data_IF_505592369166
#
_entry.id   IF_505592369166
#
_cell.length_a   1.000
_cell.length_b   1.000
_cell.length_c   1.000
_cell.angle_alpha   90.00
_cell.angle_beta   90.00
_cell.angle_gamma   90.00
#
_symmetry.space_group_name_H-M   'P 1'
#
loop_
_entity.id
_entity.type
_entity.pdbx_description
1 polymer ?
#
# COMPACT_ATOMS: atom_id res chain seq x y z
N UNK A 1 -22.68 29.10 -0.65
CA UNK A 1 -20.94 29.20 -1.43
C UNK A 1 -20.73 27.88 -1.91
N UNK A 2 -20.11 27.35 -2.93
CA UNK A 2 -19.62 26.07 -3.40
C UNK A 2 -18.62 25.90 -2.61
N UNK A 3 -17.72 25.17 -1.93
CA UNK A 3 -16.40 24.65 -1.60
C UNK A 3 -15.75 23.15 -1.88
N UNK A 4 -14.97 23.16 -2.42
CA UNK A 4 -14.09 22.09 -1.91
C UNK A 4 -13.19 21.39 -1.37
N UNK A 5 -13.43 22.56 0.34
CA UNK A 5 -12.98 21.84 1.45
C UNK A 5 -13.88 21.40 2.07
N UNK A 6 -13.20 20.47 3.20
CA UNK A 6 -13.50 19.76 4.04
C UNK A 6 -13.30 18.18 4.07
N UNK A 7 -12.41 17.78 3.05
CA UNK A 7 -12.42 16.00 2.72
C UNK A 7 -13.45 15.44 1.94
N UNK A 8 -13.26 14.40 1.67
CA UNK A 8 -13.97 13.70 0.24
C UNK A 8 -15.35 13.55 0.96
N UNK A 9 -16.42 13.25 1.80
CA UNK A 9 -17.71 13.14 2.01
C UNK A 9 -18.06 14.73 2.17
N UNK A 10 -17.22 15.85 2.70
CA UNK A 10 -17.91 17.36 2.44
C UNK A 10 -18.17 17.93 0.85
N UNK A 11 -16.88 17.16 0.15
CA UNK A 11 -17.33 17.35 -1.51
C UNK A 11 -18.29 16.77 -2.07
N UNK A 12 -18.41 15.36 -1.86
CA UNK A 12 -19.58 14.65 -2.07
C UNK A 12 -21.01 15.43 -2.11
N UNK A 13 -21.40 15.91 -0.43
CA UNK A 13 -22.44 16.14 0.08
C UNK A 13 -22.72 17.55 -1.04
N UNK A 14 -21.61 18.54 -1.65
CA UNK A 14 -21.58 19.73 -1.92
C UNK A 14 -22.29 19.26 -3.79
N UNK A 15 -21.58 18.23 -4.12
CA UNK A 15 -21.85 17.70 -5.77
C UNK A 15 -23.19 16.86 -5.49
N UNK A 16 -23.77 16.03 -4.43
CA UNK A 16 -25.54 15.88 -4.42
C UNK A 16 -26.09 17.06 -4.31
N UNK A 17 -26.00 18.13 -3.48
CA UNK A 17 -26.95 19.11 -3.44
C UNK A 17 -26.60 20.07 -4.50
N UNK A 18 -25.44 20.46 -5.01
CA UNK A 18 -25.76 20.80 -6.70
C UNK A 18 -26.59 20.19 -7.54
N UNK A 19 -26.53 18.54 -7.53
CA UNK A 19 -27.02 17.74 -8.70
C UNK A 19 -28.59 18.28 -8.52
N UNK A 20 -29.05 18.15 -7.34
CA UNK A 20 -30.57 18.13 -7.03
C UNK A 20 -30.96 19.34 -7.16
N UNK A 21 -30.12 20.58 -6.74
CA UNK A 21 -30.82 22.25 -7.00
C UNK A 21 -30.86 22.09 -8.84
N UNK A 22 -29.95 21.38 -9.23
CA UNK A 22 -29.80 22.00 -10.95
C UNK A 22 -30.58 20.68 -11.84
N UNK A 23 -31.35 19.80 -11.17
CA UNK A 23 -31.85 18.66 -11.71
C UNK A 23 -33.05 18.82 -12.54
N UNK A 24 -33.93 20.60 -12.66
CA UNK A 24 -34.74 20.76 -13.17
C UNK A 24 -34.34 22.22 -14.21
N UNK A 25 -32.99 22.08 -14.38
CA UNK A 25 -32.05 22.77 -15.27
C UNK A 25 -32.79 22.88 -17.06
N UNK A 26 -33.13 21.43 -17.54
CA UNK A 26 -33.22 21.19 -18.44
C UNK A 26 -34.89 21.67 -18.75
N UNK A 27 -36.14 21.60 -17.90
CA UNK A 27 -37.16 22.21 -17.85
C UNK A 27 -37.46 23.65 -18.31
N UNK A 28 -36.08 24.61 -17.52
CA UNK A 28 -36.20 25.51 -17.22
C UNK A 28 -35.69 26.08 -18.59
N UNK A 29 -34.63 25.63 -19.14
CA UNK A 29 -34.50 25.85 -20.42
C UNK A 29 -35.36 25.97 -21.45
N UNK A 30 -36.31 24.81 -21.59
CA UNK A 30 -37.20 24.81 -22.49
C UNK A 30 -38.34 25.47 -22.24
N UNK A 31 -38.24 26.12 -21.04
CA UNK A 31 -39.62 26.89 -20.99
C UNK A 31 -39.21 28.25 -21.35
N UNK A 32 -37.71 28.46 -20.55
CA UNK A 32 -37.17 29.86 -21.59
C UNK A 32 -37.19 30.11 -23.13
N UNK A 33 -37.13 28.46 -23.75
CA UNK A 33 -37.08 28.74 -25.54
C UNK A 33 -38.53 29.01 -25.64
N UNK A 34 -39.23 28.36 -25.15
CA UNK A 34 -40.73 28.78 -25.31
C UNK A 34 -41.11 30.31 -25.02
N UNK A 35 -41.31 30.55 -23.92
CA UNK A 35 -40.96 32.21 -23.75
C UNK A 35 -40.47 33.18 -24.59
N UNK A 36 -39.51 33.09 -25.03
CA UNK A 36 -38.63 33.16 -26.11
C UNK A 36 -39.13 33.40 -27.01
N UNK A 37 -39.68 32.43 -27.99
CA UNK A 37 -40.97 32.20 -28.78
C UNK A 37 -42.13 32.88 -28.84
N UNK A 38 -42.68 33.13 -27.78
CA UNK A 38 -43.77 34.04 -27.46
C UNK A 38 -43.80 35.35 -27.61
N UNK A 39 -42.31 35.74 -26.70
CA UNK A 39 -42.00 37.60 -27.11
C UNK A 39 -41.72 37.67 -28.24
N UNK A 40 -41.23 37.02 -29.37
CA UNK A 40 -40.70 37.43 -30.42
C UNK A 40 -41.96 37.46 -31.55
N UNK A 41 -43.40 36.78 -30.86
CA UNK A 41 -44.28 36.95 -31.86
C UNK A 41 -45.05 38.31 -31.68
N UNK A 42 -44.93 39.09 -30.05
CA UNK A 42 -45.25 40.19 -30.00
C UNK A 42 -44.93 40.93 -29.99
N UNK A 43 -43.34 41.04 -30.33
CA UNK A 43 -42.68 42.25 -30.82
C UNK A 43 -43.42 42.23 -32.12
N UNK A 44 -43.00 41.48 -32.58
CA UNK A 44 -43.41 41.50 -34.41
C UNK A 44 -44.74 42.04 -34.69
N UNK A 45 -45.76 41.51 -33.62
CA UNK A 45 -47.12 42.35 -33.62
C UNK A 45 -47.01 43.86 -33.42
N UNK A 46 -46.41 44.17 -32.55
CA UNK A 46 -46.49 45.18 -32.01
C UNK A 46 -45.68 46.21 -32.69
N UNK A 47 -44.50 45.78 -33.38
CA UNK A 47 -44.21 46.51 -34.54
C UNK A 47 -44.82 46.98 -35.89
N UNK A 48 -45.85 45.83 -36.32
CA UNK A 48 -46.71 46.47 -37.23
C UNK A 48 -47.62 47.56 -37.12
N UNK A 49 -47.77 47.67 -35.79
CA UNK A 49 -48.56 48.43 -35.34
C UNK A 49 -48.31 49.95 -34.72
N UNK A 50 -46.66 50.13 -35.28
CA UNK A 50 -45.84 51.25 -35.56
C UNK A 50 -46.19 52.05 -34.32
N UNK A 51 -46.51 51.99 -33.08
CA UNK A 51 -46.69 53.20 -31.91
C UNK A 51 -45.90 52.63 -30.83
N UNK A 52 -45.41 51.28 -30.45
CA UNK A 52 -44.97 51.07 -29.27
C UNK A 52 -43.83 50.76 -29.12
N UNK A 53 -43.06 51.49 -28.27
CA UNK A 53 -41.22 51.23 -28.23
C UNK A 53 -41.42 50.27 -27.34
N UNK A 54 -40.25 48.57 -28.09
CA UNK A 54 -40.24 47.72 -27.51
C UNK A 54 -38.45 47.45 -27.03
N UNK A 55 -37.41 48.58 -27.22
CA UNK A 55 -36.11 48.81 -26.80
C UNK A 55 -36.04 47.71 -25.19
N UNK A 56 -36.98 49.07 -24.55
CA UNK A 56 -36.79 48.30 -22.87
C UNK A 56 -37.15 46.79 -22.85
N UNK A 57 -38.10 46.03 -23.62
CA UNK A 57 -38.75 44.79 -23.69
C UNK A 57 -37.65 43.93 -23.60
N UNK A 58 -36.80 44.34 -25.30
CA UNK A 58 -36.19 43.34 -25.84
C UNK A 58 -34.72 43.30 -24.92
N UNK A 59 -34.14 44.64 -24.44
CA UNK A 59 -33.40 44.36 -23.41
C UNK A 59 -33.40 43.58 -22.25
N UNK A 60 -34.60 43.47 -21.41
CA UNK A 60 -35.27 42.75 -20.68
C UNK A 60 -34.86 41.21 -20.76
N UNK A 61 -35.40 41.16 -21.90
CA UNK A 61 -35.23 39.59 -22.22
C UNK A 61 -34.03 39.29 -22.98
N UNK A 62 -33.18 39.86 -23.16
CA UNK A 62 -31.46 39.43 -24.04
C UNK A 62 -31.23 39.35 -22.54
N UNK A 63 -31.33 40.12 -21.19
CA UNK A 63 -30.54 40.19 -19.55
C UNK A 63 -30.75 38.73 -19.21
N UNK A 64 -32.15 38.51 -19.34
CA UNK A 64 -32.27 37.59 -18.78
C UNK A 64 -32.06 35.99 -19.52
N UNK A 65 -31.70 35.96 -20.92
CA UNK A 65 -31.20 34.58 -21.89
C UNK A 65 -30.03 35.05 -21.15
N UNK A 66 -28.95 35.67 -21.09
CA UNK A 66 -27.81 35.72 -20.69
C UNK A 66 -27.32 35.77 -19.25
N UNK A 67 -28.22 35.84 -18.67
CA UNK A 67 -28.15 35.56 -16.88
C UNK A 67 -28.45 34.02 -17.16
N UNK A 68 -29.67 33.47 -17.58
CA UNK A 68 -29.72 31.74 -17.49
C UNK A 68 -28.49 31.31 -18.38
N UNK A 69 -27.64 31.69 -19.44
CA UNK A 69 -27.03 31.22 -19.67
C UNK A 69 -25.38 31.27 -18.83
N UNK A 70 -25.60 32.35 -18.52
CA UNK A 70 -24.25 32.62 -17.10
C UNK A 70 -24.49 31.20 -16.01
N UNK A 71 -25.32 31.42 -15.29
CA UNK A 71 -25.28 30.67 -14.55
C UNK A 71 -25.37 28.92 -14.68
N UNK A 72 -26.00 28.73 -15.90
CA UNK A 72 -25.94 27.29 -16.79
C UNK A 72 -24.89 26.73 -16.99
N UNK A 73 -24.30 27.60 -16.97
CA UNK A 73 -23.00 27.31 -17.62
C UNK A 73 -21.68 27.29 -16.04
N UNK A 74 -21.67 28.00 -15.38
CA UNK A 74 -21.31 28.04 -14.20
C UNK A 74 -21.61 26.94 -13.72
N UNK A 75 -22.86 26.83 -13.78
CA UNK A 75 -23.43 25.18 -13.33
C UNK A 75 -22.49 23.79 -13.36
N UNK A 76 -22.30 24.19 -15.00
CA UNK A 76 -21.67 22.80 -15.55
C UNK A 76 -20.12 22.79 -14.80
N UNK A 77 -19.33 24.11 -15.01
CA UNK A 77 -18.21 23.99 -14.69
C UNK A 77 -17.84 23.43 -13.29
N UNK A 78 -18.86 24.10 -12.42
CA UNK A 78 -18.85 23.42 -10.92
C UNK A 78 -19.00 22.63 -10.78
N UNK A 79 -20.28 21.65 -11.39
CA UNK A 79 -20.52 19.98 -11.26
C UNK A 79 -19.11 19.41 -11.61
N UNK A 80 -18.29 20.05 -12.80
CA UNK A 80 -17.19 19.22 -13.25
C UNK A 80 -16.18 19.01 -12.55
N UNK A 81 -16.24 20.14 -11.63
CA UNK A 81 -14.98 20.19 -10.57
C UNK A 81 -15.16 19.32 -9.51
N UNK A 82 -16.38 19.95 -9.22
CA UNK A 82 -16.82 18.67 -8.01
C UNK A 82 -16.61 17.17 -7.97
N UNK A 83 -17.11 17.06 -9.59
CA UNK A 83 -17.30 15.62 -9.68
C UNK A 83 -15.50 14.96 -10.05
N UNK A 84 -14.93 16.15 -10.57
CA UNK A 84 -13.32 15.75 -10.00
C UNK A 84 -12.72 15.76 -9.32
N UNK A 85 -12.80 16.42 -8.15
CA UNK A 85 -12.23 16.14 -6.84
C UNK A 85 -12.83 15.70 -5.78
N UNK A 86 -14.06 14.85 -6.45
CA UNK A 86 -14.64 14.01 -5.53
C UNK A 86 -13.50 12.41 -6.01
N UNK A 87 -13.41 12.55 -7.41
CA UNK A 87 -12.65 11.26 -7.87
C UNK A 87 -11.37 11.22 -7.37
N UNK A 88 -10.41 12.33 -7.60
CA UNK A 88 -9.16 12.34 -7.20
C UNK A 88 -8.98 12.11 -5.52
N UNK A 89 -10.56 12.49 -4.59
CA UNK A 89 -10.31 11.98 -3.44
C UNK A 89 -10.40 10.33 -3.27
N UNK A 90 -10.94 10.17 -4.41
CA UNK A 90 -11.34 8.62 -3.94
C UNK A 90 -9.72 7.61 -4.25
N UNK A 91 -9.55 8.07 -5.41
CA UNK A 91 -8.06 7.69 -5.53
C UNK A 91 -7.16 7.55 -4.69
N UNK A 92 -6.60 8.58 -4.30
CA UNK A 92 -6.07 9.06 -3.27
C UNK A 92 -6.49 8.01 -2.20
N UNK A 93 -7.35 8.38 -1.71
CA UNK A 93 -8.01 6.89 -0.08
C UNK A 93 -7.44 5.70 -0.74
N UNK A 94 -7.60 5.37 -2.27
CA UNK A 94 -7.52 4.27 -1.95
C UNK A 94 -6.19 3.58 -2.45
N UNK A 95 -5.30 4.43 -2.62
CA UNK A 95 -3.79 4.23 -2.61
C UNK A 95 -2.99 4.58 -1.25
N UNK A 96 -3.48 5.43 -0.67
CA UNK A 96 -3.60 5.67 0.67
C UNK A 96 -3.67 4.54 1.69
N UNK A 97 -5.23 3.59 1.54
CA UNK A 97 -5.65 2.66 2.14
C UNK A 97 -4.40 1.26 1.52
N UNK A 98 -4.33 0.97 0.31
CA UNK A 98 -3.40 -0.44 -0.10
C UNK A 98 -2.27 -0.28 0.80
N UNK A 99 -1.64 1.12 0.48
CA UNK A 99 0.35 1.32 1.13
C UNK A 99 -0.52 0.94 3.00
N UNK A 100 -1.18 1.76 3.47
CA UNK A 100 -1.35 1.79 4.69
C UNK A 100 -1.72 0.14 5.43
N UNK A 101 -2.42 -0.99 4.93
CA UNK A 101 -2.86 -2.16 4.80
C UNK A 101 -1.78 -2.84 4.66
N UNK A 102 -0.80 -2.67 3.88
CA UNK A 102 0.41 -3.49 3.61
C UNK A 102 1.16 -3.22 4.81
N UNK A 103 1.77 -1.85 5.30
CA UNK A 103 2.53 -1.40 6.10
C UNK A 103 2.27 -2.12 7.12
N UNK A 104 0.84 -2.09 8.20
CA UNK A 104 0.18 -2.74 9.38
C UNK A 104 0.39 -4.19 8.91
N UNK A 105 0.23 -5.27 7.82
CA UNK A 105 1.04 -6.29 7.85
C UNK A 105 2.18 -6.63 8.26
N UNK A 106 2.94 -5.76 7.46
CA UNK A 106 4.61 -6.14 7.42
C UNK A 106 5.07 -5.89 8.68
N UNK A 107 4.43 -4.20 9.56
CA UNK A 107 4.92 -4.48 10.68
C UNK A 107 4.40 -5.64 11.58
N UNK A 108 3.14 -6.33 11.60
CA UNK A 108 2.70 -7.66 12.39
C UNK A 108 3.97 -8.15 11.87
N UNK A 109 4.04 -9.11 10.94
CA UNK A 109 5.04 -9.63 10.45
C UNK A 109 6.50 -9.72 10.88
N UNK A 110 6.86 -8.14 10.85
CA UNK A 110 8.52 -8.07 11.42
C UNK A 110 8.59 -8.39 13.12
N UNK A 111 7.04 -8.24 13.85
CA UNK A 111 6.84 -8.04 15.19
C UNK A 111 6.59 -9.29 15.79
N UNK A 112 6.46 -10.42 14.91
CA UNK A 112 6.26 -11.65 15.35
C UNK A 112 7.92 -12.40 15.91
N UNK A 113 7.59 -12.81 16.69
CA UNK A 113 8.69 -13.64 17.68
C UNK A 113 8.93 -14.84 17.48
N UNK A 114 7.72 -15.78 17.25
CA UNK A 114 8.26 -17.13 16.99
C UNK A 114 7.83 -17.75 15.69
N UNK A 115 8.79 -17.54 15.01
CA UNK A 115 8.84 -17.81 13.30
C UNK A 115 10.03 -19.34 13.85
N UNK A 116 9.57 -20.39 13.80
CA UNK A 116 10.66 -21.49 13.55
C UNK A 116 10.55 -22.16 12.66
N UNK A 117 9.27 -21.91 11.56
CA UNK A 117 9.44 -23.28 10.73
C UNK A 117 9.48 -22.99 9.08
N UNK A 118 10.04 -23.55 8.49
CA UNK A 118 10.22 -23.03 7.09
C UNK A 118 8.79 -22.57 6.40
N UNK A 119 8.06 -22.98 6.17
CA UNK A 119 6.73 -22.55 5.83
C UNK A 119 6.51 -21.08 6.23
N UNK A 120 7.08 -20.85 7.95
CA UNK A 120 6.41 -19.01 7.84
C UNK A 120 7.88 -18.34 7.37
N UNK A 121 8.78 -18.87 7.60
CA UNK A 121 10.33 -18.12 7.13
C UNK A 121 9.77 -17.89 5.04
N UNK A 122 9.16 -18.61 4.33
CA UNK A 122 9.06 -19.01 2.81
C UNK A 122 8.22 -17.65 2.61
N UNK A 123 6.70 -17.81 3.80
CA UNK A 123 5.46 -16.58 3.80
C UNK A 123 6.35 -15.33 3.64
N UNK A 124 7.01 -15.10 4.57
CA UNK A 124 7.98 -13.74 4.56
C UNK A 124 8.31 -13.21 3.53
N UNK A 125 9.26 -14.15 2.84
CA UNK A 125 9.91 -13.45 1.45
C UNK A 125 9.29 -13.28 1.05
N UNK A 126 7.78 -14.43 0.11
CA UNK A 126 6.85 -14.14 -0.84
C UNK A 126 6.46 -12.94 -0.51
N UNK A 127 5.83 -12.56 0.81
CA UNK A 127 5.40 -11.41 1.09
C UNK A 127 5.88 -9.54 0.74
N UNK A 128 7.47 -9.70 1.22
CA UNK A 128 8.03 -9.12 0.93
C UNK A 128 8.76 -8.44 -0.17
N UNK A 129 9.19 -9.87 -0.87
CA UNK A 129 9.39 -9.87 -2.20
C UNK A 129 8.07 -9.43 -3.44
N UNK A 130 7.06 -9.42 -3.02
CA UNK A 130 5.97 -9.07 -3.94
C UNK A 130 5.23 -7.82 -3.66
N UNK A 131 6.03 -6.78 -3.34
CA UNK A 131 5.96 -5.55 -2.71
C UNK A 131 5.93 -5.03 -4.07
N UNK A 132 4.98 -4.34 -4.94
CA UNK A 132 4.54 -3.47 -5.41
C UNK A 132 5.65 -1.94 -5.61
N UNK A 133 6.88 -1.70 -6.07
CA UNK A 133 7.16 -0.16 -6.19
C UNK A 133 6.35 0.50 -6.63
N UNK A 134 5.47 0.38 -7.15
CA UNK A 134 4.46 1.44 -8.19
C UNK A 134 3.66 2.04 -6.92
N UNK A 135 3.56 1.30 -6.21
CA UNK A 135 2.45 2.11 -5.12
C UNK A 135 3.01 3.38 -4.58
N UNK A 136 4.20 3.17 -4.24
CA UNK A 136 4.47 4.78 -3.62
C UNK A 136 4.62 6.38 -4.65
N UNK A 137 4.59 5.39 -6.07
CA UNK A 137 5.01 6.78 -7.00
C UNK A 137 3.02 6.65 -7.16
N UNK A 138 2.34 5.83 -7.85
CA UNK A 138 0.79 6.56 -7.36
C UNK A 138 0.49 7.16 -6.38
N UNK A 139 0.18 6.85 -5.24
CA UNK A 139 0.32 7.49 -4.00
C UNK A 139 0.48 8.78 -4.25
N UNK A 140 2.10 9.54 -4.99
CA UNK A 140 2.37 11.01 -4.76
C UNK A 140 1.59 11.24 -6.33
N UNK A 141 1.62 10.27 -7.08
CA UNK A 141 0.65 11.19 -8.63
C UNK A 141 -0.66 11.55 -8.09
N UNK A 142 -1.91 10.55 -7.16
CA UNK A 142 -3.23 11.04 -6.98
C UNK A 142 -3.29 12.07 -5.69
N UNK A 143 -2.07 12.16 -4.37
CA UNK A 143 -1.79 13.13 -4.02
C UNK A 143 -1.61 14.71 -4.94
N UNK A 144 -0.82 14.45 -5.64
CA UNK A 144 -0.69 15.71 -6.86
C UNK A 144 -1.53 15.84 -7.27
N UNK A 145 -2.92 15.14 -7.95
CA UNK A 145 -3.39 15.29 -9.04
C UNK A 145 -4.82 16.04 -7.81
N UNK A 146 -5.10 15.31 -6.54
CA UNK A 146 -6.42 15.58 -5.31
C UNK A 146 -5.85 17.11 -5.17
N UNK A 147 -4.32 17.88 -4.85
CA UNK A 147 -3.79 18.98 -4.93
C UNK A 147 -4.24 20.00 -5.91
N UNK A 148 -4.25 19.71 -6.56
CA UNK A 148 -4.52 20.75 -7.88
C UNK A 148 -5.95 21.19 -8.03
N UNK A 149 -6.90 19.81 -7.88
CA UNK A 149 -8.20 20.43 -7.60
C UNK A 149 -8.80 21.07 -6.09
N UNK A 150 -7.97 20.83 -5.22
CA UNK A 150 -7.89 21.62 -3.77
C UNK A 150 -7.32 22.71 -4.11
N UNK A 151 -8.42 23.71 -2.99
CA UNK A 151 -7.80 25.12 -2.46
C UNK A 151 -6.42 25.00 -1.38
N UNK A 152 -5.16 25.77 -1.01
CA UNK A 152 -4.03 25.84 -1.02
C UNK A 152 -4.41 25.18 0.76
N UNK A 153 -5.30 26.22 1.41
CA UNK A 153 -5.41 25.63 2.89
C UNK A 153 -5.61 23.90 3.23
N UNK A 154 -6.28 23.47 2.10
CA UNK A 154 -6.03 22.11 2.54
C UNK A 154 -5.29 20.97 1.85
N UNK A 155 -4.21 21.69 1.40
CA UNK A 155 -3.26 20.87 0.79
C UNK A 155 -2.24 20.17 1.85
N UNK A 156 -2.02 20.84 2.86
CA UNK A 156 -0.94 20.48 4.02
C UNK A 156 -1.02 19.16 4.22
N UNK A 157 -2.21 18.72 5.06
CA UNK A 157 -2.71 18.05 5.02
C UNK A 157 -2.37 16.50 5.00
N UNK A 158 -2.56 16.83 3.17
CA UNK A 158 -2.15 15.60 2.00
C UNK A 158 -0.80 15.03 2.05
N UNK A 159 -0.09 16.16 1.92
CA UNK A 159 1.34 15.68 1.91
C UNK A 159 2.03 15.57 3.25
N UNK A 160 1.59 15.96 4.44
CA UNK A 160 2.13 15.56 5.60
C UNK A 160 1.55 14.00 5.44
N UNK A 161 0.52 13.26 4.98
CA UNK A 161 0.10 11.93 4.74
C UNK A 161 0.64 11.34 4.03
N UNK A 162 1.39 11.57 2.81
CA UNK A 162 2.15 11.25 1.65
C UNK A 162 3.42 11.02 2.24
N UNK A 163 4.15 11.99 3.19
CA UNK A 163 5.66 12.18 3.54
C UNK A 163 5.48 10.84 4.70
N UNK A 164 4.65 11.34 5.64
CA UNK A 164 4.51 9.92 6.56
C UNK A 164 4.61 8.52 5.69
N UNK A 165 3.83 8.25 5.04
CA UNK A 165 3.62 7.11 4.17
C UNK A 165 4.83 6.60 3.78
N UNK A 166 5.62 7.54 3.04
CA UNK A 166 6.78 7.32 2.44
C UNK A 166 8.19 7.00 3.34
N UNK A 167 7.77 7.31 4.22
CA UNK A 167 8.80 7.41 5.33
C UNK A 167 8.73 6.24 6.16
N UNK A 168 7.30 5.81 6.40
CA UNK A 168 7.23 4.25 6.71
C UNK A 168 7.60 3.25 5.55
N UNK A 169 6.84 3.37 4.37
CA UNK A 169 7.53 2.26 3.36
C UNK A 169 9.12 2.34 3.33
N UNK A 170 9.68 3.14 3.22
CA UNK A 170 11.29 3.26 3.14
C UNK A 170 11.85 2.37 4.53
N UNK A 171 11.31 2.87 5.57
CA UNK A 171 11.91 2.28 7.08
C UNK A 171 11.45 0.81 6.53
N UNK A 172 9.88 -0.23 6.83
CA UNK A 172 10.30 -0.98 6.26
C UNK A 172 10.91 -1.76 5.36
N UNK A 173 11.14 -1.44 4.13
CA UNK A 173 11.26 -2.10 2.85
C UNK A 173 12.99 -2.37 3.45
N UNK A 174 13.55 -0.92 4.27
CA UNK A 174 15.23 -1.05 4.57
C UNK A 174 15.58 -1.91 5.79
N UNK A 175 13.99 -2.33 6.88
CA UNK A 175 14.32 -3.71 7.42
C UNK A 175 13.87 -5.07 7.29
N UNK A 176 13.25 -5.06 6.21
CA UNK A 176 12.88 -6.33 5.19
C UNK A 176 14.01 -7.35 5.14
N UNK A 177 15.14 -6.67 4.31
CA UNK A 177 16.19 -7.98 4.36
C UNK A 177 16.84 -8.10 5.53
N UNK A 178 17.18 -7.69 6.61
CA UNK A 178 17.53 -8.50 7.94
C UNK A 178 16.70 -8.77 8.77
N UNK A 179 15.31 -8.73 8.28
CA UNK A 179 14.78 -9.64 8.88
C UNK A 179 14.42 -11.17 8.38
N UNK A 180 14.45 -10.91 6.94
CA UNK A 180 14.67 -12.31 6.26
C UNK A 180 15.98 -12.87 6.74
N UNK A 181 16.72 -12.25 6.89
CA UNK A 181 18.18 -12.67 7.28
C UNK A 181 18.28 -13.37 8.47
N UNK A 182 17.52 -12.70 9.49
CA UNK A 182 17.43 -12.96 10.68
C UNK A 182 16.47 -14.30 10.80
N UNK A 183 15.54 -14.43 10.47
CA UNK A 183 14.98 -15.49 10.08
C UNK A 183 15.37 -16.71 9.59
N UNK A 184 16.07 -16.65 8.74
CA UNK A 184 16.86 -17.39 8.14
C UNK A 184 18.15 -18.28 8.81
N UNK A 185 18.18 -17.47 9.15
CA UNK A 185 19.51 -17.66 10.45
C UNK A 185 19.11 -18.68 11.21
N UNK A 186 17.63 -18.35 12.20
CA UNK A 186 17.33 -19.10 13.13
C UNK A 186 16.90 -20.57 12.61
N UNK A 187 16.34 -20.44 11.34
CA UNK A 187 15.79 -21.89 10.97
C UNK A 187 16.88 -22.79 10.76
N UNK A 188 18.32 -22.61 10.08
CA UNK A 188 19.10 -23.30 10.26
C UNK A 188 20.34 -23.39 11.83
N UNK A 189 19.85 -22.63 12.56
CA UNK A 189 20.37 -22.82 13.77
C UNK A 189 19.88 -24.04 14.25
N UNK A 190 18.32 -24.14 14.27
CA UNK A 190 16.80 -25.02 14.81
C UNK A 190 17.62 -26.19 14.01
N UNK A 191 17.87 -25.97 12.74
CA UNK A 191 18.05 -27.55 11.91
C UNK A 191 19.33 -27.93 12.22
N UNK A 192 20.94 -27.11 13.31
CA UNK A 192 21.45 -27.97 13.32
C UNK A 192 21.53 -28.02 14.56
N UNK A 193 20.79 -27.42 15.99
CA UNK A 193 20.53 -28.15 17.02
C UNK A 193 19.75 -29.40 17.04
N UNK A 194 18.85 -29.76 15.93
CA UNK A 194 18.19 -30.69 15.86
C UNK A 194 19.27 -31.78 15.12
N UNK A 195 20.24 -32.03 14.39
CA UNK A 195 21.66 -32.62 14.06
C UNK A 195 22.23 -32.87 14.86
N UNK A 196 22.65 -31.87 15.90
CA UNK A 196 23.92 -31.94 17.07
C UNK A 196 23.12 -33.37 17.90
N UNK A 197 21.52 -32.92 18.60
CA UNK A 197 20.95 -33.79 19.03
C UNK A 197 20.78 -34.79 18.79
N UNK A 198 20.86 -35.75 17.47
CA UNK A 198 20.35 -36.85 16.79
C UNK A 198 22.19 -37.64 16.67
N UNK A 199 22.70 -36.42 16.56
CA UNK A 199 24.54 -36.87 16.78
C UNK A 199 24.42 -37.76 17.97
N UNK A 200 24.63 -36.79 18.74
CA UNK A 200 24.48 -37.40 20.25
C UNK A 200 23.60 -38.33 21.02
N UNK A 201 22.37 -38.40 20.33
CA UNK A 201 21.74 -39.89 20.63
C UNK A 201 22.74 -41.11 19.94
N UNK A 202 23.03 -40.77 18.85
CA UNK A 202 23.55 -41.94 18.32
C UNK A 202 24.58 -42.46 18.43
N UNK A 203 25.58 -41.66 19.10
CA UNK A 203 26.82 -41.53 20.06
C UNK A 203 26.50 -42.32 21.18
N UNK A 204 25.31 -41.79 21.74
CA UNK A 204 25.24 -42.50 23.37
C UNK A 204 25.34 -44.17 23.08
N UNK A 205 24.01 -44.12 21.60
CA UNK A 205 23.61 -45.48 21.25
C UNK A 205 24.49 -46.71 21.39
N UNK A 206 25.59 -46.43 20.65
CA UNK A 206 26.78 -46.92 20.35
C UNK A 206 27.30 -47.07 21.41
N UNK A 207 27.58 -45.84 22.55
CA UNK A 207 28.37 -46.16 23.36
C UNK A 207 27.79 -46.95 24.76
N UNK A 208 26.52 -47.02 24.46
CA UNK A 208 26.22 -48.02 25.43
C UNK A 208 25.66 -49.43 24.63
N UNK A 209 25.80 -50.01 23.63
CA UNK A 209 26.07 -51.12 22.99
C UNK A 209 27.40 -51.51 23.64
N UNK A 210 28.28 -50.83 22.81
CA UNK A 210 30.08 -50.56 23.73
C UNK A 210 30.26 -51.18 25.18
N UNK A 211 29.80 -50.72 25.54
CA UNK A 211 29.64 -51.02 27.18
C UNK A 211 28.64 -52.71 27.75
N UNK A 212 28.05 -52.70 26.71
CA UNK A 212 27.25 -54.19 26.91
C UNK A 212 27.73 -55.30 26.34
N UNK A 213 29.20 -54.77 25.57
CA UNK A 213 29.90 -55.96 24.61
C UNK A 213 29.20 -56.96 23.63
N UNK A 214 28.66 -55.42 23.04
CA UNK A 214 27.93 -55.91 21.94
C UNK A 214 28.86 -56.04 21.06
N UNK A 215 28.45 -57.03 19.67
CA UNK A 215 29.23 -57.03 18.42
C UNK A 215 29.34 -55.66 17.85
N UNK A 216 31.27 -55.32 17.95
CA UNK A 216 31.97 -54.60 16.97
C UNK A 216 31.76 -53.94 16.06
N UNK A 217 31.79 -55.19 15.37
CA UNK A 217 31.34 -55.31 13.40
C UNK A 217 29.61 -54.72 13.24
N UNK A 218 28.92 -54.83 14.38
CA UNK A 218 27.39 -54.49 13.97
C UNK A 218 27.55 -52.68 15.02
N UNK A 219 28.36 -52.48 15.29
CA UNK A 219 28.53 -51.01 15.95
C UNK A 219 29.55 -50.22 14.60
N UNK A 220 30.40 -51.30 14.45
CA UNK A 220 31.07 -50.04 12.89
C UNK A 220 29.94 -49.77 11.78
N UNK A 221 29.50 -50.72 11.51
CA UNK A 221 28.54 -50.75 10.54
C UNK A 221 27.89 -49.57 10.51
N UNK A 222 27.03 -49.77 11.87
CA UNK A 222 25.83 -48.34 12.40
C UNK A 222 26.72 -47.19 12.18
N UNK A 223 27.79 -47.09 12.89
CA UNK A 223 28.53 -45.81 12.79
C UNK A 223 28.63 -45.01 11.23
N UNK A 224 29.22 -45.94 10.52
CA UNK A 224 29.61 -46.12 9.25
C UNK A 224 28.44 -46.12 8.35
N UNK A 225 27.10 -46.51 8.68
CA UNK A 225 26.17 -45.72 8.31
C UNK A 225 25.61 -44.45 8.55
N UNK A 226 25.62 -44.23 10.15
CA UNK A 226 25.23 -42.67 10.39
C UNK A 226 25.72 -42.12 9.56
N UNK A 227 26.96 -41.87 10.32
CA UNK A 227 28.09 -40.33 9.71
C UNK A 227 28.67 -40.82 8.26
N UNK A 228 28.73 -41.53 7.61
CA UNK A 228 29.52 -41.71 6.25
C UNK A 228 28.30 -41.79 5.22
N UNK A 229 27.44 -42.65 5.44
CA UNK A 229 26.42 -42.78 4.12
C UNK A 229 25.27 -41.73 4.28
N UNK A 230 24.75 -41.20 5.50
CA UNK A 230 23.58 -40.30 5.34
C UNK A 230 24.44 -38.97 5.28
N UNK A 231 25.56 -38.67 5.68
CA UNK A 231 26.22 -37.45 5.26
C UNK A 231 25.84 -36.08 5.98
N UNK A 232 25.30 -36.62 7.64
CA UNK A 232 24.76 -35.98 8.55
C UNK A 232 25.81 -34.75 8.90
N UNK A 233 27.32 -35.40 8.90
CA UNK A 233 28.55 -33.92 9.46
C UNK A 233 28.16 -33.42 7.83
N UNK A 234 28.22 -33.29 6.84
CA UNK A 234 28.40 -32.54 5.52
C UNK A 234 26.69 -31.49 5.97
N UNK A 235 25.67 -32.09 6.40
CA UNK A 235 25.01 -31.09 6.23
C UNK A 235 25.05 -30.04 7.47
N UNK A 236 25.63 -30.99 8.51
CA UNK A 236 25.78 -30.14 9.88
C UNK A 236 26.74 -28.96 9.42
N UNK A 237 27.90 -28.88 8.34
CA UNK A 237 28.94 -28.22 8.41
C UNK A 237 28.26 -27.52 7.31
N UNK A 238 27.26 -27.91 6.30
CA UNK A 238 26.40 -26.55 5.36
C UNK A 238 25.73 -25.78 6.26
N UNK A 239 24.99 -25.90 7.29
CA UNK A 239 23.85 -24.87 8.17
C UNK A 239 25.30 -24.21 9.23
N UNK A 240 26.18 -24.47 9.33
CA UNK A 240 27.29 -23.40 9.97
C UNK A 240 28.19 -22.80 8.95
N UNK A 241 27.97 -23.00 7.69
CA UNK A 241 28.28 -22.38 6.34
C UNK A 241 27.42 -21.24 6.05
N UNK A 242 26.13 -21.95 5.95
CA UNK A 242 25.01 -20.68 5.83
C UNK A 242 24.92 -19.77 6.88
N UNK A 243 25.01 -19.64 7.81
CA UNK A 243 24.45 -19.43 8.99
C UNK A 243 25.78 -17.95 9.03
N UNK A 244 26.73 -18.34 8.50
CA UNK A 244 28.44 -17.34 8.57
C UNK A 244 28.15 -16.46 7.53
N UNK A 245 27.13 -16.90 6.13
CA UNK A 245 27.14 -15.85 5.13
C UNK A 245 25.80 -15.15 5.50
N UNK A 246 25.09 -15.40 6.21
CA UNK A 246 23.65 -15.07 6.55
C UNK A 246 24.52 -13.91 7.61
N UNK A 247 25.69 -14.15 8.50
CA UNK A 247 26.21 -13.04 9.53
C UNK A 247 27.10 -12.10 8.94
N UNK A 248 27.71 -12.74 7.78
CA UNK A 248 28.29 -11.69 6.46
C UNK A 248 27.45 -10.32 6.43
N UNK A 249 26.50 -10.90 5.70
CA UNK A 249 25.91 -10.05 5.14
C UNK A 249 25.18 -9.18 5.95
N UNK A 250 24.60 -10.05 7.43
CA UNK A 250 24.28 -8.70 8.03
C UNK A 250 25.02 -7.92 8.46
N UNK A 251 26.01 -8.16 8.82
CA UNK A 251 27.13 -7.01 9.19
C UNK A 251 27.41 -5.87 8.08
N UNK A 252 27.32 -6.34 7.12
CA UNK A 252 27.46 -5.83 6.00
C UNK A 252 26.63 -4.09 5.78
N UNK A 253 25.60 -4.43 6.34
CA UNK A 253 24.12 -4.10 6.24
C UNK A 253 24.00 -3.30 7.61
N UNK A 254 24.37 -3.93 8.88
CA UNK A 254 24.31 -3.41 10.37
C UNK A 254 25.97 -3.61 11.03
N UNK A 255 26.65 -2.34 10.75
CA UNK A 255 27.90 -3.06 11.04
C UNK A 255 28.23 -3.19 12.43
N UNK A 256 27.11 -2.27 13.21
CA UNK A 256 27.27 -1.99 14.78
C UNK A 256 26.70 -3.40 15.70
N UNK A 257 26.10 -4.23 14.90
CA UNK A 257 25.12 -5.09 15.26
C UNK A 257 25.95 -6.53 14.93
N UNK A 258 26.79 -7.19 16.47
CA UNK A 258 27.53 -8.17 16.17
C UNK A 258 26.95 -9.72 16.45
N UNK A 259 25.43 -9.55 16.93
CA UNK A 259 24.68 -10.15 17.55
C UNK A 259 25.19 -11.67 16.50
N UNK A 260 24.71 -11.76 15.64
CA UNK A 260 24.95 -13.03 14.60
C UNK A 260 26.40 -13.79 14.49
N UNK A 261 27.23 -12.90 14.58
CA UNK A 261 28.40 -13.71 14.33
C UNK A 261 28.81 -14.00 15.74
N UNK A 262 28.62 -13.39 16.74
CA UNK A 262 28.75 -14.17 18.26
C UNK A 262 27.87 -15.38 18.28
N UNK A 263 26.53 -15.53 17.39
CA UNK A 263 25.88 -16.72 17.67
C UNK A 263 26.85 -17.69 17.00
N UNK A 264 26.87 -17.20 15.59
CA UNK A 264 27.86 -18.18 14.70
C UNK A 264 29.33 -18.92 15.28
N UNK A 265 29.88 -17.54 15.70
CA UNK A 265 31.17 -18.22 16.93
C UNK A 265 31.03 -19.93 17.75
N UNK A 266 29.63 -18.90 18.51
CA UNK A 266 29.02 -20.13 19.97
C UNK A 266 28.97 -21.72 19.18
N UNK A 267 28.32 -21.62 18.33
CA UNK A 267 27.89 -22.61 17.17
C UNK A 267 29.01 -23.51 16.69
N UNK A 268 30.21 -22.57 16.23
CA UNK A 268 31.29 -23.18 15.94
C UNK A 268 31.81 -23.22 16.74
N UNK A 269 32.23 -23.21 18.17
CA UNK A 269 32.71 -24.08 19.33
C UNK A 269 31.97 -24.68 19.67
N UNK A 270 30.69 -25.12 19.90
CA UNK A 270 29.73 -26.46 20.25
C UNK A 270 30.27 -27.41 19.21
N UNK A 271 30.11 -26.98 17.47
CA UNK A 271 30.69 -28.14 16.54
C UNK A 271 32.24 -28.52 16.67
#
# INVERSE_FOLDING_TARGET
SLSLSGGKDAVQAQLDKHQAFFSRTLYYKSMLVSKNKVFQNIVKSVDQAGNIDTQEANAKMQQLNDRFNYVTQNAQIWEQKLQEAVRCWHNFRECERVISDWLLKAEQMISEKHIDTQETVELHKVFFGRVNERWVHDLVQTAQDLRNCLPSDQQRPIINSVERLQSKWKEVLSFAPLHLMRLEFRLDETTFHQYVKEIEKEINIEQQAFNKQENIDVILTRNKDFFVNRGVVQEVEQCIQNMRKYADNYTAWQPDDNALNVAVQTIEQQW
#
